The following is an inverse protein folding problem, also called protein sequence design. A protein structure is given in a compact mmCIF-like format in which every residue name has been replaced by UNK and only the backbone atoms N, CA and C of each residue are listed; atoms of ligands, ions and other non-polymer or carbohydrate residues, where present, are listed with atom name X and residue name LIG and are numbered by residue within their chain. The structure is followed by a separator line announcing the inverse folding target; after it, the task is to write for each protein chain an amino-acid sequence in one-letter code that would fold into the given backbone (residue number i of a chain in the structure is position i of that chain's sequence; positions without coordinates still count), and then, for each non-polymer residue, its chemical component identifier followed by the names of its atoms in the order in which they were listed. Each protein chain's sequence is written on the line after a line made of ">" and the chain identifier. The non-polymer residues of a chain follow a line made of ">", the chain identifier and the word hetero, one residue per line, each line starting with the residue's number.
data_IF_818069441408
#
_entry.id   IF_818069441408
#
_cell.length_a   1.000
_cell.length_b   1.000
_cell.length_c   1.000
_cell.angle_alpha   90.00
_cell.angle_beta   90.00
_cell.angle_gamma   90.00
#
_symmetry.space_group_name_H-M   'P 1'
#
loop_
_entity.id
_entity.type
_entity.pdbx_description
1 polymer ?
#
# COMPACT_ATOMS: atom_id res chain seq x y z
N UNK A 1 23.73 -17.53 -33.12
CA UNK A 1 24.30 -16.83 -32.19
C UNK A 1 23.54 -15.64 -31.70
N UNK A 2 22.87 -15.24 -32.88
CA UNK A 2 22.12 -14.11 -32.86
C UNK A 2 20.77 -14.11 -31.83
N UNK A 3 19.96 -15.21 -31.85
CA UNK A 3 19.15 -16.04 -31.21
C UNK A 3 19.21 -16.16 -29.71
N UNK A 4 20.37 -16.50 -29.18
CA UNK A 4 21.13 -16.58 -27.76
C UNK A 4 21.51 -15.49 -27.11
N UNK A 5 21.70 -14.42 -27.85
CA UNK A 5 21.64 -13.01 -27.59
C UNK A 5 20.76 -12.13 -27.05
N UNK A 6 19.41 -12.38 -27.72
CA UNK A 6 18.15 -11.59 -28.06
C UNK A 6 17.30 -12.49 -27.44
N UNK A 7 17.62 -13.73 -27.46
CA UNK A 7 17.01 -14.35 -25.70
C UNK A 7 17.49 -13.90 -24.30
N UNK A 8 18.93 -13.66 -23.62
CA UNK A 8 19.21 -13.24 -22.79
C UNK A 8 18.97 -11.65 -22.73
N UNK A 9 19.12 -10.55 -23.56
CA UNK A 9 18.10 -9.48 -23.60
C UNK A 9 16.84 -9.60 -23.13
N UNK A 10 15.90 -10.24 -23.94
CA UNK A 10 14.74 -10.65 -23.65
C UNK A 10 14.35 -10.83 -21.73
N UNK A 11 15.19 -11.69 -21.75
CA UNK A 11 15.37 -12.63 -19.96
C UNK A 11 15.56 -11.46 -19.13
N UNK A 12 16.73 -10.49 -19.46
CA UNK A 12 17.14 -9.15 -18.78
C UNK A 12 15.90 -8.36 -18.78
N UNK A 13 15.61 -7.97 -19.66
CA UNK A 13 14.47 -6.89 -19.30
C UNK A 13 13.05 -7.80 -18.63
N UNK A 14 12.72 -8.71 -18.77
CA UNK A 14 11.48 -9.17 -18.20
C UNK A 14 12.26 -9.01 -16.44
N UNK A 15 13.06 -9.46 -16.14
CA UNK A 15 13.65 -9.64 -14.78
C UNK A 15 13.43 -7.72 -14.13
N UNK A 16 13.90 -7.16 -15.17
CA UNK A 16 13.91 -6.15 -14.82
C UNK A 16 12.45 -5.24 -14.30
N UNK A 17 11.57 -5.90 -15.59
CA UNK A 17 10.17 -5.26 -15.04
C UNK A 17 9.45 -6.42 -14.04
N UNK A 18 10.23 -7.32 -13.70
CA UNK A 18 9.20 -7.66 -12.37
C UNK A 18 10.18 -7.03 -11.02
N UNK A 19 11.48 -7.04 -11.31
CA UNK A 19 12.14 -6.12 -10.21
C UNK A 19 11.52 -4.92 -9.71
N UNK A 20 11.06 -3.69 -10.97
CA UNK A 20 10.20 -2.71 -10.67
C UNK A 20 9.03 -3.32 -10.40
N UNK A 21 8.02 -4.12 -10.81
CA UNK A 21 6.66 -4.10 -10.41
C UNK A 21 6.86 -4.60 -8.81
N UNK A 22 7.76 -5.70 -8.26
CA UNK A 22 7.73 -5.72 -7.04
C UNK A 22 8.06 -4.75 -5.85
N UNK A 23 8.71 -3.39 -6.64
CA UNK A 23 9.13 -2.01 -5.88
C UNK A 23 8.07 -1.34 -5.45
N UNK A 24 6.84 -1.09 -6.06
CA UNK A 24 5.86 -0.70 -6.50
C UNK A 24 4.27 -1.33 -6.40
N UNK A 25 4.01 -2.41 -6.80
CA UNK A 25 3.02 -2.95 -6.26
C UNK A 25 3.24 -3.58 -4.94
N UNK A 26 1.60 -3.05 -3.62
CA UNK A 26 2.02 -3.44 -2.65
C UNK A 26 0.48 -4.16 -2.41
N UNK A 27 0.00 -4.59 -1.43
CA UNK A 27 -1.50 -5.27 -1.15
C UNK A 27 -1.77 -4.90 0.46
N UNK A 28 -2.60 -5.09 0.76
CA UNK A 28 -3.38 -5.22 2.09
C UNK A 28 -4.70 -5.89 2.27
N UNK A 29 -5.54 -6.54 3.16
CA UNK A 29 -6.41 -6.85 3.44
C UNK A 29 -7.73 -6.10 3.94
N UNK A 30 -8.64 -6.12 3.48
CA UNK A 30 -9.83 -6.01 3.27
C UNK A 30 -11.01 -6.80 4.57
N UNK A 31 -11.75 -6.31 5.11
CA UNK A 31 -12.77 -6.93 5.86
C UNK A 31 -13.78 -6.35 5.77
N UNK A 32 -14.33 -6.54 4.82
CA UNK A 32 -15.91 -6.26 4.41
C UNK A 32 -16.64 -7.93 4.23
N UNK A 33 -17.82 -7.44 5.03
CA UNK A 33 -19.18 -8.34 4.97
C UNK A 33 -18.55 -9.97 5.42
N UNK A 34 -17.67 -9.56 6.18
CA UNK A 34 -17.17 -10.93 7.53
C UNK A 34 -16.29 -11.45 6.41
N UNK A 35 -15.81 -11.22 5.05
CA UNK A 35 -14.95 -11.67 4.22
C UNK A 35 -13.57 -10.94 4.27
N UNK A 36 -12.47 -11.75 3.92
CA UNK A 36 -11.49 -10.99 3.59
C UNK A 36 -11.01 -11.15 2.46
N UNK A 37 -10.82 -9.84 1.57
CA UNK A 37 -10.49 -9.36 -0.13
C UNK A 37 -8.99 -8.97 0.06
N UNK A 38 -8.53 -9.45 -0.65
CA UNK A 38 -6.69 -8.92 -0.76
C UNK A 38 -6.77 -8.00 -2.05
N UNK A 39 -7.04 -6.63 -1.78
CA UNK A 39 -6.94 -5.24 -2.29
C UNK A 39 -5.33 -4.81 -2.76
N UNK A 40 -5.16 -5.18 -3.67
CA UNK A 40 -3.69 -4.50 -4.16
C UNK A 40 -3.77 -2.70 -4.99
N UNK A 41 -2.11 -2.11 -4.42
CA UNK A 41 -2.29 -0.73 -4.83
C UNK A 41 -1.11 -0.51 -5.93
N UNK A 42 -0.79 0.83 -6.50
CA UNK A 42 0.42 0.96 -7.06
C UNK A 42 0.84 1.78 -5.25
N UNK A 43 2.25 1.46 -5.07
CA UNK A 43 3.05 2.19 -4.22
C UNK A 43 3.90 3.48 -4.79
N UNK A 44 3.23 4.50 -3.79
CA UNK A 44 3.92 6.23 -4.15
C UNK A 44 5.29 6.19 -4.21
N UNK A 45 5.89 5.13 -3.05
CA UNK A 45 7.88 5.28 -3.11
C UNK A 45 7.79 3.67 -3.01
N UNK A 46 9.16 3.72 -3.35
CA UNK A 46 9.75 2.07 -3.28
C UNK A 46 9.66 1.70 -2.63
N UNK A 47 9.75 0.03 -1.77
CA UNK A 47 9.57 -0.54 -1.07
C UNK A 47 9.68 -2.02 -1.21
N UNK A 48 10.73 -2.38 -0.31
CA UNK A 48 10.53 -4.20 -0.92
C UNK A 48 9.44 -5.01 0.26
N UNK A 49 8.09 -3.84 0.99
CA UNK A 49 7.63 -4.42 1.54
C UNK A 49 6.33 -4.27 0.57
N UNK A 50 5.45 -6.02 0.76
CA UNK A 50 4.02 -6.50 0.11
C UNK A 50 3.12 -6.11 0.37
N UNK A 51 3.40 -6.36 1.84
CA UNK A 51 1.86 -6.24 2.38
C UNK A 51 1.85 -4.98 3.68
N UNK A 52 0.55 -4.20 3.46
CA UNK A 52 0.81 -3.10 4.05
C UNK A 52 -0.57 -3.65 5.37
N UNK A 53 -0.40 -2.92 6.08
CA UNK A 53 -2.26 -2.68 6.66
C UNK A 53 -2.83 -1.09 6.88
N UNK A 54 -4.04 -1.53 6.68
CA UNK A 54 -5.27 -0.42 6.25
C UNK A 54 -5.81 -0.33 7.57
N UNK A 55 -5.63 0.23 8.43
CA UNK A 55 -6.65 0.33 10.21
C UNK A 55 -8.14 0.73 10.04
N UNK A 56 -8.24 1.30 8.35
CA UNK A 56 -9.86 1.56 8.29
C UNK A 56 -10.58 0.32 7.17
N UNK A 57 -9.67 -0.36 6.99
CA UNK A 57 -10.33 -1.27 5.62
C UNK A 57 -11.07 -2.44 6.43
N UNK A 58 -11.97 -1.56 7.55
CA UNK A 58 -13.07 -2.85 7.82
C UNK A 58 -14.29 -2.03 8.40
N UNK A 59 -15.72 -2.57 8.68
CA UNK A 59 -16.90 -1.71 8.69
C UNK A 59 -16.49 -1.75 10.17
N UNK A 60 -16.03 -1.70 10.96
CA UNK A 60 -15.47 -1.44 12.73
C UNK A 60 -15.56 -0.06 12.75
N UNK A 61 -15.11 0.51 13.85
CA UNK A 61 -15.31 1.59 14.68
C UNK A 61 -14.08 2.48 13.81
N UNK A 62 -14.20 3.57 13.38
CA UNK A 62 -13.79 4.80 12.93
C UNK A 62 -13.27 5.87 13.77
N UNK A 63 -12.21 5.41 14.99
CA UNK A 63 -11.93 6.23 15.58
C UNK A 63 -10.83 7.52 14.80
N UNK A 64 -11.17 8.64 15.70
CA UNK A 64 -9.86 9.82 14.90
C UNK A 64 -8.77 9.57 15.40
N UNK A 65 -7.54 10.13 14.87
CA UNK A 65 -6.06 9.76 15.10
C UNK A 65 -5.33 10.27 16.11
N UNK A 66 -5.83 10.79 16.84
CA UNK A 66 -5.56 11.23 18.24
C UNK A 66 -6.12 10.05 19.21
N UNK A 67 -7.14 9.07 18.87
CA UNK A 67 -7.54 7.97 19.87
C UNK A 67 -7.21 7.14 18.97
N UNK A 68 -5.91 7.07 18.27
CA UNK A 68 -5.29 5.51 17.72
C UNK A 68 -4.11 5.76 18.97
N UNK A 69 -3.79 4.02 19.07
CA UNK A 69 -2.61 3.84 19.45
C UNK A 69 -1.75 4.00 18.85
N UNK A 70 -0.16 3.80 19.24
CA UNK A 70 0.78 4.62 18.68
C UNK A 70 1.30 3.25 17.49
N UNK A 71 1.24 2.11 17.82
CA UNK A 71 1.00 1.11 16.36
C UNK A 71 0.13 1.59 15.57
N UNK A 72 -1.16 1.37 15.68
CA UNK A 72 -2.25 1.39 14.71
C UNK A 72 -1.36 3.01 13.99
N UNK A 73 -1.26 4.42 15.08
CA UNK A 73 -0.73 5.29 14.55
C UNK A 73 -0.03 5.17 13.08
N UNK A 74 1.15 4.58 13.64
CA UNK A 74 2.11 4.33 12.72
C UNK A 74 1.94 3.17 11.66
N UNK A 75 0.78 1.94 11.54
CA UNK A 75 0.68 1.33 10.64
C UNK A 75 -0.17 2.15 9.65
N UNK A 76 -1.00 3.48 10.32
CA UNK A 76 -1.86 4.27 9.16
C UNK A 76 -0.99 5.29 8.66
N UNK A 77 0.41 5.65 9.46
CA UNK A 77 0.96 6.60 8.42
C UNK A 77 1.82 5.55 7.27
N UNK A 78 2.52 4.64 7.39
CA UNK A 78 2.85 3.68 7.03
C UNK A 78 2.24 3.43 5.22
N UNK A 79 0.78 3.08 5.57
CA UNK A 79 0.07 2.98 4.85
C UNK A 79 -0.32 3.92 3.71
N UNK A 80 -0.63 5.49 4.76
CA UNK A 80 -0.68 6.93 3.75
C UNK A 80 0.19 7.13 3.31
N UNK A 81 1.45 6.76 3.82
CA UNK A 81 2.96 6.85 2.63
C UNK A 81 2.66 6.32 1.19
N UNK A 82 2.80 4.91 1.30
CA UNK A 82 2.82 4.41 0.36
C UNK A 82 1.85 4.07 -0.72
N UNK A 83 0.19 3.98 0.13
CA UNK A 83 -0.80 4.30 -0.58
C UNK A 83 -1.16 5.97 -1.56
N UNK A 84 -1.05 7.09 -0.24
CA UNK A 84 -1.27 8.01 -0.93
C UNK A 84 -0.52 8.81 -0.82
N UNK A 85 1.02 8.73 -0.55
CA UNK A 85 1.89 10.08 -0.69
C UNK A 85 1.79 10.63 0.47
N UNK A 86 1.46 10.45 1.32
CA UNK A 86 1.54 11.38 2.58
C UNK A 86 2.95 11.46 3.14
N UNK A 87 3.48 12.34 3.18
CA UNK A 87 5.35 12.48 3.93
C UNK A 87 5.32 12.41 5.20
N UNK A 88 4.33 13.25 5.90
CA UNK A 88 3.95 13.70 7.26
C UNK A 88 3.29 12.78 8.04
N UNK A 89 3.63 12.73 9.57
CA UNK A 89 3.19 12.13 10.23
C UNK A 89 2.29 12.89 11.37
N UNK A 90 2.01 14.39 11.11
CA UNK A 90 1.43 14.82 12.06
C UNK A 90 -0.30 14.10 11.84
N UNK A 91 -0.76 15.02 12.98
CA UNK A 91 -2.21 14.44 12.81
C UNK A 91 -3.50 14.93 12.23
N UNK A 92 -2.28 16.32 11.48
CA UNK A 92 -3.74 16.99 10.49
C UNK A 92 -3.24 15.92 9.38
N UNK A 93 -2.31 15.89 8.96
CA UNK A 93 -1.82 14.90 7.37
C UNK A 93 -2.15 13.48 7.40
N UNK A 94 -2.67 12.95 8.72
CA UNK A 94 -3.08 11.68 8.92
C UNK A 94 -4.85 11.52 8.90
N UNK A 95 -5.13 12.55 9.64
CA UNK A 95 -6.68 12.74 9.30
C UNK A 95 -7.22 13.27 7.93
N UNK A 96 -6.61 13.92 7.21
CA UNK A 96 -6.89 13.96 5.82
C UNK A 96 -6.92 12.75 5.12
N UNK A 97 -5.58 11.96 5.35
CA UNK A 97 -5.44 10.62 4.59
C UNK A 97 -6.52 9.59 5.26
N UNK A 98 -6.89 9.85 6.26
CA UNK A 98 -8.33 8.47 7.30
C UNK A 98 -9.40 9.03 6.17
N UNK A 99 -9.44 10.19 6.18
CA UNK A 99 -10.79 10.52 5.40
C UNK A 99 -11.12 10.38 3.88
N UNK A 100 -9.89 10.55 3.28
CA UNK A 100 -9.66 9.51 1.69
C UNK A 100 -9.82 8.41 2.02
N UNK A 101 -9.10 7.23 2.88
CA UNK A 101 -9.76 5.78 3.17
C UNK A 101 -11.14 5.89 3.02
N UNK A 102 -12.00 6.18 4.09
CA UNK A 102 -13.14 5.95 4.50
C UNK A 102 -14.16 6.60 3.61
N UNK A 103 -13.85 7.35 2.71
CA UNK A 103 -14.57 7.61 1.53
C UNK A 103 -14.42 6.75 -0.02
N UNK A 104 -13.45 5.81 -0.01
CA UNK A 104 -12.90 5.08 -1.19
C UNK A 104 -13.52 3.23 -0.75
N UNK A 105 -13.91 3.41 1.14
CA UNK A 105 -14.72 1.70 1.16
C UNK A 105 -15.92 2.10 1.32
N UNK A 106 -16.37 3.09 1.58
CA UNK A 106 -18.14 3.16 1.48
C UNK A 106 -18.27 3.37 0.24
#
# INVERSE_FOLDING_TARGET
>A
MKRKKFLVIFIFFVSLLVLVADLYIGYYYSYIDHEEHEVYFFKRFPTLRREFINPFSNEGDNPSVNELSTNVRKELFDFCKYAYGVTLNDTKSLESCRGQIIREIQ
#
